data_IF_692121493679
#
_entry.id   IF_692121493679
#
_cell.length_a   1.000
_cell.length_b   1.000
_cell.length_c   1.000
_cell.angle_alpha   90.00
_cell.angle_beta   90.00
_cell.angle_gamma   90.00
#
_symmetry.space_group_name_H-M   'P 1'
#
loop_
_entity.id
_entity.type
_entity.pdbx_description
1 polymer ?
#
# COMPACT_ATOMS: atom_id res chain seq x y z
N UNK A 1 11.39 13.60 -2.43
CA UNK A 1 9.67 13.93 -2.14
C UNK A 1 9.73 12.75 -0.78
N UNK A 2 8.77 13.83 0.27
CA UNK A 2 8.39 13.02 1.39
C UNK A 2 7.01 13.00 1.27
N UNK A 3 6.70 11.52 1.49
CA UNK A 3 5.04 11.34 1.11
C UNK A 3 4.27 10.56 2.69
N UNK A 4 3.44 10.91 3.19
CA UNK A 4 2.48 10.30 4.26
C UNK A 4 1.94 8.92 4.41
N UNK A 5 2.00 7.75 5.27
CA UNK A 5 1.36 6.55 4.58
C UNK A 5 0.71 5.96 5.94
N UNK A 6 -0.32 6.61 5.57
CA UNK A 6 -1.33 6.28 6.82
C UNK A 6 -1.75 4.63 7.51
N UNK A 7 -1.99 4.74 8.58
CA UNK A 7 -2.35 3.58 9.20
C UNK A 7 -3.79 3.22 8.97
N UNK A 8 -4.34 1.98 9.14
CA UNK A 8 -5.60 1.75 9.03
C UNK A 8 -6.31 0.71 9.87
N UNK A 9 -7.52 0.99 10.52
CA UNK A 9 -8.49 -0.04 11.41
C UNK A 9 -9.32 -0.55 10.91
N UNK A 10 -9.78 -1.77 11.28
CA UNK A 10 -11.04 -2.68 10.87
C UNK A 10 -11.84 -1.92 12.30
N UNK A 11 -13.20 -1.30 11.98
CA UNK A 11 -13.83 -1.19 12.64
C UNK A 11 -14.76 -2.17 13.74
N UNK A 12 -15.18 -2.90 12.55
CA UNK A 12 -16.34 -4.27 12.36
C UNK A 12 -15.93 -5.11 11.67
N UNK A 13 -15.82 -6.29 12.08
CA UNK A 13 -15.88 -7.68 11.04
C UNK A 13 -17.55 -8.42 11.64
N UNK A 14 -18.04 -8.46 10.27
CA UNK A 14 -19.01 -9.27 10.58
C UNK A 14 -18.76 -10.44 9.85
N UNK A 15 -18.81 -11.96 10.41
CA UNK A 15 -18.10 -12.97 9.69
C UNK A 15 -19.63 -13.67 9.03
N UNK A 16 -19.86 -13.28 7.49
CA UNK A 16 -21.30 -13.68 7.06
C UNK A 16 -20.55 -15.85 6.90
N UNK A 17 -21.64 -15.98 5.84
CA UNK A 17 -22.06 -17.56 5.78
C UNK A 17 -20.84 -18.35 4.79
N UNK A 18 -20.16 -19.54 5.37
CA UNK A 18 -18.93 -19.91 5.01
C UNK A 18 -19.14 -20.69 3.26
N UNK A 19 -18.28 -20.40 3.15
CA UNK A 19 -18.32 -20.57 1.49
C UNK A 19 -17.96 -21.74 1.19
N UNK A 20 -18.39 -22.37 0.13
CA UNK A 20 -17.98 -23.78 -0.24
C UNK A 20 -16.05 -23.76 -0.57
N UNK A 21 -15.36 -22.93 -0.31
CA UNK A 21 -14.04 -23.03 -0.46
C UNK A 21 -13.18 -22.96 1.02
N UNK A 22 -14.67 -23.08 1.89
CA UNK A 22 -13.94 -22.95 3.60
C UNK A 22 -13.49 -21.61 3.55
N UNK A 23 -13.75 -21.02 3.57
CA UNK A 23 -13.71 -19.50 4.00
C UNK A 23 -14.72 -18.99 4.07
N UNK A 24 -15.17 -17.82 5.49
CA UNK A 24 -16.10 -16.86 5.25
C UNK A 24 -15.73 -15.66 4.76
N UNK A 25 -17.46 -15.23 4.28
CA UNK A 25 -17.59 -14.03 3.71
C UNK A 25 -17.52 -13.12 5.06
N UNK A 26 -16.52 -11.87 4.92
CA UNK A 26 -16.27 -10.99 5.61
C UNK A 26 -17.20 -9.82 4.97
N UNK A 27 -17.63 -8.44 6.43
CA UNK A 27 -17.87 -7.05 5.85
C UNK A 27 -17.29 -6.79 7.53
N UNK A 28 -16.73 -5.90 6.60
CA UNK A 28 -16.05 -5.10 7.34
C UNK A 28 -15.74 -3.16 7.52
N UNK A 29 -15.99 -2.91 8.42
CA UNK A 29 -15.36 -1.13 8.07
C UNK A 29 -14.34 -0.76 8.34
N UNK A 30 -13.48 -0.28 7.55
CA UNK A 30 -12.18 0.40 7.44
C UNK A 30 -12.10 1.78 7.44
N UNK A 31 -11.03 2.17 8.36
CA UNK A 31 -10.84 3.38 8.18
C UNK A 31 -9.61 3.88 8.60
N UNK A 32 -9.08 4.85 7.79
CA UNK A 32 -7.93 5.55 7.84
C UNK A 32 -7.91 6.42 9.38
N UNK A 33 -5.83 6.27 10.14
CA UNK A 33 -5.97 6.94 10.65
C UNK A 33 -5.06 7.94 10.73
N UNK A 34 -4.60 8.85 11.90
CA UNK A 34 -4.01 9.96 11.67
C UNK A 34 -2.33 9.38 11.64
N UNK A 35 -2.26 8.14 12.72
CA UNK A 35 -1.22 7.81 12.66
C UNK A 35 -0.26 7.13 11.16
N UNK A 36 0.91 7.47 11.02
CA UNK A 36 1.50 7.49 9.56
C UNK A 36 2.97 7.30 9.76
N UNK A 37 3.46 6.56 8.90
CA UNK A 37 5.08 6.43 8.34
C UNK A 37 4.95 7.55 7.58
N UNK A 38 6.21 8.15 7.33
CA UNK A 38 7.26 8.99 6.39
C UNK A 38 7.73 8.28 5.45
N UNK A 39 7.84 8.40 4.21
CA UNK A 39 8.43 7.78 3.07
C UNK A 39 9.08 9.30 2.17
N UNK A 40 10.28 8.74 2.66
CA UNK A 40 10.89 10.12 1.75
C UNK A 40 11.94 8.71 0.52
N UNK A 41 11.55 9.51 -0.54
CA UNK A 41 11.68 8.89 -1.93
C UNK A 41 12.59 10.06 -3.26
N UNK A 42 13.51 9.27 -3.53
CA UNK A 42 14.21 10.29 -4.86
C UNK A 42 14.93 8.87 -5.71
N UNK A 43 14.82 9.80 -7.15
CA UNK A 43 15.35 8.85 -8.44
C UNK A 43 16.85 9.09 -8.16
N UNK A 44 17.54 7.56 -7.93
CA UNK A 44 18.93 7.84 -8.20
C UNK A 44 19.39 7.91 -9.41
N UNK A 45 20.61 8.73 -9.92
CA UNK A 45 20.92 9.00 -10.87
C UNK A 45 21.88 8.05 -11.54
N UNK A 46 21.68 7.63 -12.50
CA UNK A 46 22.98 6.27 -13.17
C UNK A 46 21.75 4.91 -13.08
N UNK A 47 22.18 4.11 -13.59
CA UNK A 47 22.02 2.46 -13.54
C UNK A 47 22.56 1.50 -11.94
N UNK A 48 21.80 1.86 -11.08
CA UNK A 48 21.54 1.23 -9.80
C UNK A 48 20.14 0.69 -9.44
N UNK A 49 20.27 -0.46 -8.51
CA UNK A 49 19.60 -0.94 -8.10
C UNK A 49 18.69 -0.25 -7.33
N UNK A 50 17.39 -0.14 -6.82
CA UNK A 50 16.31 0.49 -5.83
C UNK A 50 16.81 -0.51 -4.72
N UNK A 51 16.99 0.87 -3.80
CA UNK A 51 17.80 0.85 -2.34
C UNK A 51 16.29 1.21 -1.35
N UNK A 52 15.91 0.47 -0.47
CA UNK A 52 14.99 0.36 0.75
C UNK A 52 15.84 0.59 1.88
N UNK A 53 15.68 1.76 2.78
CA UNK A 53 16.31 1.55 4.26
C UNK A 53 14.84 1.60 4.93
N UNK A 54 14.98 1.58 6.55
CA UNK A 54 14.12 1.95 7.52
C UNK A 54 15.14 2.60 8.71
N UNK A 55 14.43 3.09 9.23
CA UNK A 55 14.89 3.63 10.78
C UNK A 55 14.96 2.65 11.76
N UNK A 56 13.77 2.00 10.96
CA UNK A 56 13.14 0.54 12.53
C UNK A 56 14.03 -0.41 12.15
N UNK A 57 15.33 -1.17 12.91
CA UNK A 57 16.13 -2.40 12.29
C UNK A 57 15.23 -3.45 12.41
N UNK A 58 14.14 -3.41 12.95
CA UNK A 58 13.49 -4.47 13.31
C UNK A 58 12.56 -5.08 11.90
N UNK A 59 12.42 -3.98 11.23
CA UNK A 59 11.55 -4.17 9.47
C UNK A 59 12.74 -4.78 8.82
N UNK A 60 12.24 -5.62 7.75
CA UNK A 60 13.14 -6.31 7.05
C UNK A 60 12.81 -5.39 5.98
N UNK A 61 14.24 -4.95 4.83
CA UNK A 61 14.37 -4.06 3.62
C UNK A 61 14.71 -5.02 2.80
N UNK A 62 14.53 -6.15 2.61
CA UNK A 62 14.73 -7.21 1.52
C UNK A 62 13.80 -7.10 0.52
N UNK A 63 14.07 -7.85 -0.56
CA UNK A 63 13.61 -7.93 -1.64
C UNK A 63 11.64 -8.45 -1.72
N UNK A 64 11.67 -9.09 -0.46
CA UNK A 64 10.29 -9.28 0.15
C UNK A 64 9.78 -8.19 0.56
N UNK A 65 10.11 -7.22 1.19
CA UNK A 65 9.53 -6.21 1.56
C UNK A 65 8.42 -5.50 0.59
N UNK A 66 7.36 -5.18 1.20
CA UNK A 66 6.33 -4.48 0.09
C UNK A 66 6.68 -3.27 -0.80
N UNK A 67 7.93 -2.40 -0.16
CA UNK A 67 7.78 -1.19 -0.93
C UNK A 67 9.31 -2.05 -2.39
N UNK A 68 10.15 -2.66 -1.88
CA UNK A 68 10.22 -3.53 -2.66
C UNK A 68 9.87 -4.31 -3.88
N UNK A 69 9.03 -4.61 -3.50
CA UNK A 69 8.18 -5.40 -4.49
C UNK A 69 7.33 -4.28 -5.41
N UNK A 70 6.89 -3.34 -4.72
CA UNK A 70 5.93 -2.17 -5.35
C UNK A 70 7.19 -1.67 -6.28
N UNK A 71 8.40 -1.01 -6.11
CA UNK A 71 8.94 -0.80 -7.41
C UNK A 71 9.00 -1.45 -8.28
N UNK A 72 9.51 -2.56 -8.26
CA UNK A 72 9.86 -3.89 -9.07
C UNK A 72 8.34 -4.24 -9.73
N UNK A 73 6.86 -4.05 -9.15
CA UNK A 73 6.03 -4.56 -10.33
C UNK A 73 5.68 -3.09 -11.13
N UNK A 74 6.09 -1.96 -10.27
CA UNK A 74 6.17 -0.67 -11.30
C UNK A 74 7.25 -0.36 -12.26
N UNK A 75 8.06 -0.91 -12.24
CA UNK A 75 9.38 -1.20 -13.41
C UNK A 75 8.82 -1.74 -14.61
N UNK A 76 8.02 -3.35 -14.25
CA UNK A 76 7.98 -4.05 -15.13
C UNK A 76 6.88 -3.78 -15.94
N UNK A 77 5.51 -3.24 -15.62
CA UNK A 77 4.40 -2.40 -15.78
C UNK A 77 4.21 -1.64 -16.68
N UNK A 78 5.46 -0.59 -16.33
CA UNK A 78 5.08 0.53 -16.61
C UNK A 78 6.72 1.36 -17.95
N UNK A 79 7.59 0.03 -17.80
CA UNK A 79 9.07 0.26 -18.79
C UNK A 79 9.48 1.08 -18.02
N UNK A 80 9.67 1.09 -16.41
CA UNK A 80 10.86 2.25 -15.59
C UNK A 80 12.16 2.11 -15.65
N UNK A 81 13.03 2.98 -16.86
CA UNK A 81 14.72 2.53 -16.40
C UNK A 81 15.00 3.35 -15.46
N UNK A 82 14.12 4.25 -14.17
CA UNK A 82 14.55 4.81 -13.07
C UNK A 82 14.58 3.74 -12.44
N UNK A 83 16.18 4.06 -10.93
CA UNK A 83 15.86 3.37 -9.99
C UNK A 83 15.69 4.56 -8.63
N UNK A 84 15.33 3.89 -7.20
CA UNK A 84 14.82 4.65 -6.17
C UNK A 84 15.51 4.64 -5.34
N UNK A 85 15.85 5.58 -4.33
CA UNK A 85 16.31 5.24 -3.22
C UNK A 85 15.23 5.53 -2.34
N UNK A 86 14.49 5.04 -1.29
CA UNK A 86 13.40 4.93 -0.33
C UNK A 86 14.03 4.71 0.95
N UNK A 87 13.43 5.98 2.25
CA UNK A 87 13.46 5.58 3.47
C UNK A 87 12.90 5.64 3.94
N UNK A 88 11.84 4.81 4.58
CA UNK A 88 11.15 4.49 6.03
C UNK A 88 11.31 4.78 6.91
N UNK A 89 10.56 6.48 7.14
CA UNK A 89 10.63 7.01 9.06
C UNK A 89 9.24 5.85 9.71
N UNK A 90 9.91 4.84 10.55
CA UNK A 90 8.71 4.19 10.96
C UNK A 90 8.43 4.82 12.13
N UNK A 91 6.60 4.81 12.16
CA UNK A 91 5.62 5.09 13.53
C UNK A 91 4.45 4.21 13.78
N UNK A 92 4.45 3.48 12.49
CA UNK A 92 3.42 2.11 12.45
C UNK A 92 4.12 1.10 13.32
N UNK A 93 3.34 0.71 14.41
CA UNK A 93 4.14 -0.07 14.90
C UNK A 93 3.98 -1.22 13.89
N UNK A 94 4.92 -2.48 13.92
CA UNK A 94 4.69 -3.58 13.05
C UNK A 94 4.38 -4.45 13.67
N UNK A 95 3.64 -5.38 12.65
CA UNK A 95 2.96 -6.32 13.04
C UNK A 95 1.19 -6.16 13.44
N UNK A 96 1.10 -4.87 13.91
CA UNK A 96 -0.15 -4.75 14.77
C UNK A 96 -1.31 -4.89 14.02
N UNK A 97 -1.22 -5.30 13.15
CA UNK A 97 -2.70 -5.35 12.20
C UNK A 97 -3.01 -3.80 11.82
N UNK A 98 -2.42 -2.78 12.00
CA UNK A 98 -2.22 -1.12 11.38
C UNK A 98 -2.19 -1.15 10.14
N UNK A 99 -1.70 -1.83 9.06
CA UNK A 99 -1.61 -1.82 7.71
C UNK A 99 -0.20 -1.33 6.98
N UNK A 100 0.41 -1.08 8.14
CA UNK A 100 1.92 -0.15 7.97
C UNK A 100 2.41 -0.72 6.39
N UNK A 101 2.60 -1.85 6.21
CA UNK A 101 3.31 -2.30 5.33
C UNK A 101 2.78 -2.39 3.71
N UNK A 102 0.97 -2.41 3.87
CA UNK A 102 0.62 -1.98 2.68
C UNK A 102 0.28 -0.18 2.63
N UNK A 103 0.66 0.48 3.73
CA UNK A 103 0.53 2.18 3.36
C UNK A 103 1.75 2.57 3.15
N UNK A 104 2.96 1.83 3.34
CA UNK A 104 4.08 2.03 2.82
C UNK A 104 3.89 1.72 1.33
N UNK A 105 3.63 0.42 0.76
CA UNK A 105 3.84 0.22 -0.80
C UNK A 105 2.19 1.43 -1.66
N UNK A 106 1.52 1.88 -1.02
CA UNK A 106 0.90 2.61 -1.35
C UNK A 106 1.33 3.84 -1.30
N UNK A 107 2.05 4.91 -0.50
CA UNK A 107 2.44 5.77 -0.97
C UNK A 107 3.98 5.23 -1.76
N UNK A 108 4.36 4.75 -2.26
CA UNK A 108 5.71 4.19 -3.21
C UNK A 108 5.08 4.60 -4.71
N UNK A 109 3.70 3.80 -4.61
CA UNK A 109 2.57 3.53 -5.86
C UNK A 109 2.71 5.38 -6.06
N UNK A 110 2.01 6.21 -5.10
CA UNK A 110 1.57 7.70 -5.43
C UNK A 110 3.36 8.87 -5.45
N UNK A 111 3.92 8.17 -4.99
CA UNK A 111 4.99 8.68 -5.07
C UNK A 111 5.76 8.50 -6.61
N UNK A 112 6.35 7.47 -6.95
CA UNK A 112 6.14 7.41 -8.14
C UNK A 112 5.66 7.57 -9.68
N UNK A 113 4.50 7.75 -9.25
CA UNK A 113 3.40 7.96 -10.36
C UNK A 113 3.73 9.76 -10.42
N UNK A 114 3.92 10.35 -9.16
CA UNK A 114 3.85 11.86 -8.92
C UNK A 114 5.40 11.69 -10.00
N UNK A 115 6.14 11.74 -9.12
CA UNK A 115 8.14 11.65 -10.01
C UNK A 115 8.24 11.74 -10.97
N UNK A 116 7.75 10.73 -11.74
CA UNK A 116 7.58 10.12 -13.04
C UNK A 116 6.51 10.77 -14.13
N UNK A 117 5.67 11.48 -13.51
CA UNK A 117 4.12 12.23 -14.10
C UNK A 117 3.52 11.06 -14.68
N UNK A 118 3.33 9.76 -14.28
CA UNK A 118 2.52 8.90 -15.09
C UNK A 118 1.43 8.49 -14.99
N UNK A 119 0.95 8.57 -16.40
CA UNK A 119 -0.36 8.33 -16.63
C UNK A 119 -1.44 7.12 -16.23
N UNK A 120 -1.79 6.91 -15.27
CA UNK A 120 -2.05 5.74 -14.59
C UNK A 120 -3.43 5.83 -14.38
N UNK A 121 -4.30 4.88 -14.93
CA UNK A 121 -6.18 5.06 -14.51
C UNK A 121 -6.29 4.57 -13.49
N UNK A 122 -7.89 5.16 -12.90
CA UNK A 122 -7.59 4.41 -11.15
C UNK A 122 -7.95 2.68 -11.22
N UNK A 123 -8.76 2.66 -12.50
CA UNK A 123 -8.41 0.95 -12.77
C UNK A 123 -7.62 0.06 -12.37
N UNK A 124 -6.55 0.76 -13.23
CA UNK A 124 -4.96 0.03 -13.46
C UNK A 124 -4.23 0.46 -12.31
N UNK A 125 -4.41 1.44 -11.37
CA UNK A 125 -3.69 2.04 -10.17
C UNK A 125 -4.65 0.72 -8.57
N UNK A 126 -5.70 0.43 -8.65
CA UNK A 126 -6.58 -0.56 -7.59
C UNK A 126 -6.12 -1.77 -8.61
N UNK A 127 -5.79 -2.44 -9.46
CA UNK A 127 -5.23 -3.50 -10.01
C UNK A 127 -3.89 -3.95 -9.85
N UNK A 128 -3.21 -3.03 -9.87
CA UNK A 128 -1.67 -2.76 -9.15
C UNK A 128 -1.82 -3.05 -7.66
N UNK A 129 -1.87 -2.25 -7.12
CA UNK A 129 -2.07 -2.26 -5.41
C UNK A 129 -3.15 -3.39 -4.95
N UNK A 130 -4.07 -4.39 -5.60
CA UNK A 130 -4.34 -5.42 -5.35
C UNK A 130 -2.87 -6.52 -5.73
N UNK A 131 -2.36 -6.26 -6.40
CA UNK A 131 -1.35 -7.31 -6.83
C UNK A 131 0.25 -7.36 -5.97
N UNK A 132 0.01 -6.42 -5.10
CA UNK A 132 0.96 -5.91 -4.35
C UNK A 132 0.42 -6.58 -3.23
N UNK A 133 -0.49 -6.46 -2.09
CA UNK A 133 -1.33 -6.78 -1.37
C UNK A 133 -2.89 -6.31 -1.03
N UNK A 134 -3.29 -7.07 -0.10
CA UNK A 134 -5.15 -6.61 -0.06
C UNK A 134 -5.47 -5.85 0.59
N UNK A 135 -4.24 -4.82 1.73
CA UNK A 135 -4.74 -3.75 2.35
C UNK A 135 -4.25 -2.80 1.05
N UNK A 136 -3.74 -3.08 0.51
CA UNK A 136 -3.11 -1.52 -0.12
C UNK A 136 -3.91 -1.02 -1.07
N UNK A 137 -4.91 -1.40 -2.10
CA UNK A 137 -6.05 -0.33 -2.85
C UNK A 137 -6.43 0.20 -1.35
N UNK A 138 -7.10 -0.02 0.07
CA UNK A 138 -7.43 0.53 0.76
C UNK A 138 -6.63 2.07 1.22
N UNK A 139 -5.40 1.74 1.11
CA UNK A 139 -4.46 2.55 1.72
C UNK A 139 -4.44 3.43 0.96
N UNK A 140 -4.05 2.96 -0.61
CA UNK A 140 -3.96 4.46 -1.70
C UNK A 140 -5.10 5.25 -2.36
N UNK A 141 -6.51 5.04 -1.34
CA UNK A 141 -7.43 5.69 -1.44
C UNK A 141 -7.95 6.38 -0.25
N UNK A 142 -7.42 5.59 0.72
CA UNK A 142 -7.31 6.47 2.22
C UNK A 142 -8.52 6.98 2.45
N UNK A 143 -9.55 6.65 2.17
CA UNK A 143 -11.08 7.09 2.64
C UNK A 143 -11.95 5.74 3.34
N UNK A 144 -12.83 6.17 4.36
CA UNK A 144 -13.55 5.28 5.09
C UNK A 144 -14.21 4.40 4.26
N UNK A 145 -14.02 2.86 4.23
CA UNK A 145 -14.25 2.15 3.08
C UNK A 145 -15.13 0.95 3.79
N UNK A 146 -16.46 0.79 3.14
CA UNK A 146 -17.16 -1.05 3.99
C UNK A 146 -15.90 -2.33 2.53
N UNK A 147 -15.67 -3.17 3.58
CA UNK A 147 -15.13 -3.88 2.73
C UNK A 147 -15.92 -5.21 2.76
N UNK A 148 -16.18 -6.06 1.41
CA UNK A 148 -17.00 -7.30 1.43
C UNK A 148 -15.90 -8.48 1.47
N UNK A 149 -16.71 -9.61 1.00
CA UNK A 149 -15.81 -10.85 0.77
C UNK A 149 -14.74 -11.37 1.10
N UNK A 150 -13.26 -11.56 1.02
CA UNK A 150 -12.21 -11.82 1.14
C UNK A 150 -11.40 -10.63 1.29
N UNK A 151 -11.78 -9.44 1.41
CA UNK A 151 -11.29 -8.17 1.13
C UNK A 151 -11.31 -7.22 -0.26
N UNK A 152 -11.91 -8.46 -1.48
CA UNK A 152 -11.69 -7.73 -2.57
C UNK A 152 -13.02 -6.44 -3.12
N UNK A 153 -14.15 -7.16 -2.29
CA UNK A 153 -14.72 -5.78 -2.43
C UNK A 153 -15.11 -4.61 -1.38
N UNK A 154 -14.76 -3.52 -2.09
CA UNK A 154 -15.13 -2.39 -1.83
C UNK A 154 -15.99 -1.15 -1.99
N UNK A 155 -16.49 -0.72 -1.09
CA UNK A 155 -17.27 0.68 -1.48
C UNK A 155 -17.01 1.85 -0.59
N UNK A 156 -16.36 2.60 -1.25
CA UNK A 156 -16.51 4.44 -0.09
C UNK A 156 -18.30 4.84 -0.51
N UNK A 157 -18.63 5.58 1.10
CA UNK A 157 -19.47 5.92 1.05
C UNK A 157 -19.27 7.96 0.45
N UNK A 158 -19.25 8.14 -0.70
CA UNK A 158 -19.26 9.67 -1.25
C UNK A 158 -20.20 10.23 0.10
N UNK A 159 -19.32 11.24 0.71
CA UNK A 159 -20.20 12.30 1.69
C UNK A 159 -21.02 13.03 0.97
N UNK A 160 -22.64 12.67 0.80
CA UNK A 160 -23.47 13.90 0.51
C UNK A 160 -23.42 15.00 1.16
#
# INVERSE_FOLDING_TARGET
>A
MIIKAYAKINLAINVKEKRDDGYHNLDMVMLPLELHDSIDISILPGIYDTYVTCDDYSLEVNEYNLCSITVRKMKEKYHIDKSFRIHIHKNIPIGAGLGGGSANAAAVINAIKTLLKLNISDEEEIELAKSIGSDVPFCLKNIPSRVEGMGEKWSSKKRQ
#
